data_IF_568450485671
#
_entry.id   IF_568450485671
#
_cell.length_a   1.000
_cell.length_b   1.000
_cell.length_c   1.000
_cell.angle_alpha   90.00
_cell.angle_beta   90.00
_cell.angle_gamma   90.00
#
_symmetry.space_group_name_H-M   'P 1'
#
loop_
_entity.id
_entity.type
_entity.pdbx_description
1 polymer ?
#
# COMPACT_ATOMS: atom_id res chain seq x y z
N UNK A 1 -7.55 -6.56 -10.03
CA UNK A 1 -7.29 -7.37 -8.23
C UNK A 1 -7.85 -7.21 -6.98
N UNK A 2 -8.06 -7.44 -6.47
CA UNK A 2 -8.51 -7.54 -4.99
C UNK A 2 -7.79 -7.54 -3.45
N UNK A 3 -6.84 -6.92 -2.86
CA UNK A 3 -6.54 -7.05 -1.40
C UNK A 3 -7.10 -8.44 -0.85
N UNK A 4 -5.61 -8.90 -0.81
CA UNK A 4 -5.76 -10.42 0.07
C UNK A 4 -4.26 -10.64 0.78
N UNK A 5 -4.51 -11.14 2.02
CA UNK A 5 -3.02 -11.42 2.74
C UNK A 5 -2.42 -12.67 1.99
N UNK A 6 -0.96 -12.31 1.74
CA UNK A 6 0.14 -12.61 1.33
C UNK A 6 0.24 -11.71 0.05
N UNK A 7 -0.68 -10.97 -0.92
CA UNK A 7 -0.69 -10.08 -1.61
C UNK A 7 0.77 -8.84 -1.61
N UNK A 8 1.52 -8.92 -2.55
CA UNK A 8 2.33 -8.06 -2.45
C UNK A 8 2.14 -6.66 -3.26
N UNK A 9 2.37 -5.66 -2.42
CA UNK A 9 2.18 -4.04 -2.77
C UNK A 9 3.11 -3.17 -3.03
N UNK A 10 3.34 -2.26 -3.56
CA UNK A 10 3.88 -0.95 -3.92
C UNK A 10 3.12 -0.02 -2.67
N UNK A 11 4.00 0.37 -1.62
CA UNK A 11 3.70 1.32 -0.75
C UNK A 11 3.92 2.46 -0.86
N UNK A 12 3.11 3.53 -1.09
CA UNK A 12 3.81 4.75 -1.29
C UNK A 12 3.61 5.76 -0.30
N UNK A 13 4.26 6.81 0.37
CA UNK A 13 4.59 7.42 1.65
C UNK A 13 6.13 7.92 2.05
N UNK A 14 6.29 8.59 2.90
CA UNK A 14 7.59 8.98 3.18
C UNK A 14 7.72 8.13 4.78
N UNK A 15 8.48 7.02 4.15
CA UNK A 15 8.57 6.06 4.32
C UNK A 15 10.02 5.89 5.41
N UNK A 16 10.90 5.61 4.29
CA UNK A 16 12.56 5.94 4.51
C UNK A 16 13.17 6.81 3.24
N UNK A 17 13.88 7.11 4.06
CA UNK A 17 14.95 8.93 3.52
C UNK A 17 14.88 8.56 1.62
N UNK A 18 14.21 9.22 0.88
CA UNK A 18 15.12 8.88 -0.26
C UNK A 18 14.22 8.55 -1.50
N UNK A 19 12.96 7.79 -1.16
CA UNK A 19 12.23 7.02 -1.94
C UNK A 19 10.69 7.01 -1.83
N UNK A 20 10.15 7.51 -2.70
CA UNK A 20 8.42 7.30 -2.30
C UNK A 20 8.04 6.07 -1.98
N UNK A 21 8.38 5.51 -3.21
CA UNK A 21 7.85 3.59 -3.00
C UNK A 21 8.58 2.50 -2.18
N UNK A 22 8.02 1.55 -1.67
CA UNK A 22 8.46 0.56 -1.31
C UNK A 22 8.08 -0.46 -1.39
N UNK A 23 8.46 -2.02 -1.59
CA UNK A 23 7.65 -2.92 -1.34
C UNK A 23 7.50 -3.38 -0.11
N UNK A 24 6.00 -4.23 0.22
CA UNK A 24 5.73 -4.50 1.08
C UNK A 24 4.57 -5.65 0.97
N UNK A 25 3.78 -6.25 1.70
CA UNK A 25 3.02 -7.79 1.81
C UNK A 25 1.97 -6.98 2.46
N UNK A 26 1.04 -7.85 2.33
CA UNK A 26 -0.68 -7.46 3.10
C UNK A 26 -0.60 -8.90 4.08
N UNK A 27 -0.36 -8.06 4.79
CA UNK A 27 -0.80 -9.05 6.50
C UNK A 27 -2.10 -9.31 6.88
N UNK A 28 -3.07 -8.12 6.84
CA UNK A 28 -4.29 -8.23 7.44
C UNK A 28 -5.41 -7.08 6.58
N UNK A 29 -6.78 -7.94 6.11
CA UNK A 29 -7.96 -6.94 5.44
C UNK A 29 -8.55 -6.80 6.15
N UNK A 30 -8.98 -5.07 6.61
CA UNK A 30 -10.00 -5.31 7.38
C UNK A 30 -11.29 -4.87 6.59
N UNK A 31 -11.31 -4.39 5.55
CA UNK A 31 -12.09 -4.47 4.35
C UNK A 31 -12.00 -4.69 3.06
N UNK A 32 -13.13 -4.56 2.13
CA UNK A 32 -13.62 -5.14 0.38
C UNK A 32 -13.58 -3.71 -0.23
N UNK A 33 -12.89 -4.30 -1.59
CA UNK A 33 -13.06 -3.39 -2.80
C UNK A 33 -11.97 -2.79 -2.72
N UNK A 34 -12.37 -1.90 -3.71
CA UNK A 34 -11.46 -0.66 -3.92
C UNK A 34 -11.06 0.67 -3.32
N UNK A 35 -9.62 0.57 -2.39
CA UNK A 35 -8.90 0.98 -1.08
C UNK A 35 -9.37 0.35 0.23
N UNK A 36 -9.84 -0.70 0.09
CA UNK A 36 -10.14 -1.23 1.24
C UNK A 36 -8.70 -1.27 2.70
N UNK A 37 -8.61 -0.95 3.01
CA UNK A 37 -8.28 -0.87 4.53
C UNK A 37 -7.55 -2.36 5.23
N UNK A 38 -6.15 -2.30 5.07
CA UNK A 38 -5.46 -3.54 5.34
C UNK A 38 -3.83 -3.44 6.34
N UNK A 39 -3.62 -3.63 6.80
CA UNK A 39 -2.28 -4.15 7.11
C UNK A 39 -1.56 -4.26 6.52
N UNK A 40 -0.26 -3.68 6.52
CA UNK A 40 0.48 -3.94 5.40
C UNK A 40 2.07 -3.91 6.80
N UNK A 41 3.32 -4.60 6.24
CA UNK A 41 4.41 -5.02 6.39
C UNK A 41 5.14 -4.48 5.19
N UNK A 42 6.03 -3.12 5.25
CA UNK A 42 6.61 -2.66 4.30
C UNK A 42 8.09 -2.61 4.61
N UNK A 43 8.97 -2.85 3.54
CA UNK A 43 10.29 -3.17 3.17
C UNK A 43 11.19 -2.26 2.36
N UNK A 44 11.65 -1.42 3.10
CA UNK A 44 12.15 -0.26 2.48
C UNK A 44 13.33 -0.47 2.99
N UNK A 45 13.92 -0.56 1.63
CA UNK A 45 15.59 -0.94 1.52
C UNK A 45 16.57 0.04 2.20
N UNK A 46 17.71 -0.66 2.96
CA UNK A 46 18.45 -0.20 3.75
C UNK A 46 18.13 0.02 5.11
N UNK A 47 16.68 -0.03 5.43
CA UNK A 47 16.22 0.06 6.48
C UNK A 47 15.29 -0.85 6.90
N UNK A 48 15.00 -1.06 8.57
CA UNK A 48 14.06 -1.99 9.06
C UNK A 48 12.85 -1.89 8.89
N UNK A 49 12.05 -3.02 8.37
CA UNK A 49 10.49 -3.45 8.15
C UNK A 49 10.01 -2.27 9.15
N UNK A 50 8.53 -1.54 8.71
CA UNK A 50 7.68 -1.02 9.08
C UNK A 50 6.34 -1.49 8.97
N UNK A 51 5.56 -1.59 10.12
CA UNK A 51 4.54 -2.18 9.75
C UNK A 51 3.40 -0.93 10.15
N UNK A 52 2.44 -1.44 9.12
CA UNK A 52 0.96 -0.17 9.09
C UNK A 52 -0.28 -1.05 9.46
N UNK A 53 -0.77 -0.77 10.95
CA UNK A 53 -1.85 -1.20 10.91
C UNK A 53 -3.39 -1.16 9.98
N UNK A 54 -3.02 -0.08 9.19
CA UNK A 54 -4.49 0.45 8.68
C UNK A 54 -4.08 1.37 7.87
N UNK A 55 -3.94 0.73 6.29
CA UNK A 55 -3.82 1.68 4.96
C UNK A 55 -4.81 1.31 3.70
N UNK A 56 -4.82 2.35 2.87
CA UNK A 56 -5.74 2.03 1.79
C UNK A 56 -4.80 0.95 1.07
N UNK A 57 -5.60 -0.01 0.27
CA UNK A 57 -4.58 -0.67 -0.96
C UNK A 57 -5.41 -0.50 -2.22
N UNK A 58 -5.60 -0.05 -3.16
CA UNK A 58 -6.07 0.01 -4.63
C UNK A 58 -5.13 -1.02 -5.10
N UNK A 59 -6.13 -1.50 -6.32
CA UNK A 59 -5.65 -2.50 -7.14
C UNK A 59 -4.59 -2.13 -8.40
N UNK A 60 -4.77 -0.63 -8.27
CA UNK A 60 -3.66 -0.19 -9.50
C UNK A 60 -3.06 1.47 -8.47
N UNK A 61 -1.65 1.54 -9.36
CA UNK A 61 -1.68 3.35 -8.55
C UNK A 61 -2.63 4.38 -9.62
N UNK A 62 -3.42 3.95 -10.67
CA UNK A 62 -3.95 4.59 -11.50
C UNK A 62 -5.81 4.73 -10.69
N UNK A 63 -5.71 3.56 -10.00
CA UNK A 63 -7.14 3.58 -9.24
C UNK A 63 -7.16 4.59 -8.04
N UNK A 64 -5.48 4.20 -7.25
CA UNK A 64 -5.48 5.06 -6.16
C UNK A 64 -5.04 6.55 -6.59
N UNK A 65 -4.46 7.01 -8.18
CA UNK A 65 -5.08 8.32 -8.43
C UNK A 65 -6.29 8.97 -8.51
N UNK A 66 -7.49 7.83 -9.23
CA UNK A 66 -8.64 8.53 -9.22
C UNK A 66 -9.62 8.50 -8.39
N UNK A 67 -9.15 7.94 -6.60
CA UNK A 67 -9.61 7.75 -5.42
C UNK A 67 -9.05 9.50 -5.00
N UNK A 68 -8.11 9.87 -5.40
CA UNK A 68 -7.21 11.24 -4.41
C UNK A 68 -8.38 12.25 -4.35
N UNK A 69 -9.03 12.69 -4.45
CA UNK A 69 -10.04 13.24 -3.51
C UNK A 69 -10.27 13.14 -2.51
N UNK A 70 -9.34 12.17 -1.89
CA UNK A 70 -9.15 11.60 -0.52
C UNK A 70 -7.97 10.85 -0.26
N UNK A 71 -6.98 10.64 -1.02
CA UNK A 71 -5.71 9.78 -1.18
C UNK A 71 -4.72 10.73 -0.49
N UNK A 72 -4.32 12.54 -0.95
CA UNK A 72 -3.46 12.63 -0.75
C UNK A 72 -4.01 13.58 1.35
N UNK A 73 -4.50 13.06 1.62
CA UNK A 73 -5.36 13.30 2.83
C UNK A 73 -4.75 12.27 4.33
N UNK A 74 -4.66 11.15 3.39
CA UNK A 74 -4.31 10.29 4.60
C UNK A 74 -2.85 9.88 5.07
N UNK A 75 -2.68 10.57 6.35
CA UNK A 75 -1.48 11.18 6.65
C UNK A 75 -0.22 10.15 6.62
N UNK A 76 -0.47 8.54 6.34
CA UNK A 76 0.39 7.49 6.65
C UNK A 76 0.92 7.15 5.43
N UNK A 77 0.25 7.72 4.03
CA UNK A 77 0.33 7.02 2.51
C UNK A 77 -0.12 5.84 2.60
N UNK A 78 -0.48 5.25 1.04
CA UNK A 78 -1.30 4.57 0.06
C UNK A 78 -0.31 3.60 -0.30
N UNK A 79 -0.90 2.42 -0.52
CA UNK A 79 -0.39 0.83 -1.66
C UNK A 79 -1.44 0.63 -2.65
N UNK A 80 -0.65 0.59 -3.34
CA UNK A 80 -1.59 -0.24 -4.43
C UNK A 80 -0.46 -1.88 -4.73
N UNK A 81 -1.76 -2.96 -5.17
CA UNK A 81 -1.00 -4.23 -6.09
C UNK A 81 -0.37 -4.62 -6.82
N UNK A 82 0.94 -5.20 -6.95
CA UNK A 82 1.98 -5.37 -7.56
C UNK A 82 1.32 -6.23 -8.88
N UNK A 83 1.25 -5.59 -10.04
CA UNK A 83 1.24 -6.68 -10.98
C UNK A 83 2.05 -8.02 -10.53
N UNK A 84 1.31 -9.44 -10.84
CA UNK A 84 1.62 -10.16 -10.85
C UNK A 84 2.38 -10.18 -12.04
N UNK A 85 3.79 -10.15 -12.59
CA UNK A 85 4.50 -9.70 -14.18
C UNK A 85 3.66 -10.82 -14.86
N UNK A 86 3.73 -10.02 -16.20
CA UNK A 86 3.35 -10.55 -17.46
C UNK A 86 4.98 -11.30 -17.22
#
# INVERSE_FOLDING_TARGET
MKPAVGAKVTMRGYIANGSDTHPGEITKVHGAGEGALCAVTVHPAGHPDKEFAAIPVYSSRAAARDDIPGATLRHNGYAYLQEEGQ
#
